data_IF_953376330298
#
_entry.id   IF_953376330298
#
_cell.length_a   1.000
_cell.length_b   1.000
_cell.length_c   1.000
_cell.angle_alpha   90.00
_cell.angle_beta   90.00
_cell.angle_gamma   90.00
#
_symmetry.space_group_name_H-M   'P 1'
#
loop_
_entity.id
_entity.type
_entity.pdbx_description
1 polymer ?
#
# COMPACT_ATOMS: atom_id res chain seq x y z
N UNK A 1 -77.94 -36.22 29.93
CA UNK A 1 -77.69 -37.40 29.46
C UNK A 1 -76.59 -36.70 27.83
N UNK A 2 -75.26 -37.27 27.89
CA UNK A 2 -74.19 -37.67 26.73
C UNK A 2 -74.21 -36.35 25.82
N UNK A 3 -73.30 -35.64 25.30
CA UNK A 3 -72.05 -35.94 25.16
C UNK A 3 -71.70 -36.00 23.50
N UNK A 4 -71.51 -34.49 22.90
CA UNK A 4 -70.45 -35.09 21.54
C UNK A 4 -70.53 -35.53 20.57
N UNK A 5 -71.00 -35.17 19.68
CA UNK A 5 -70.83 -35.21 18.11
C UNK A 5 -69.49 -33.95 17.73
N UNK A 6 -68.85 -34.20 17.39
CA UNK A 6 -67.86 -35.08 16.29
C UNK A 6 -67.30 -34.25 14.92
N UNK A 7 -65.73 -34.34 15.37
CA UNK A 7 -64.71 -33.80 14.78
C UNK A 7 -64.81 -33.14 13.49
N UNK A 8 -64.14 -31.44 13.73
CA UNK A 8 -63.76 -30.82 12.30
C UNK A 8 -62.69 -31.72 11.73
N UNK A 9 -62.96 -31.77 10.96
CA UNK A 9 -61.84 -32.03 9.20
C UNK A 9 -61.11 -30.24 8.93
N UNK A 10 -60.26 -30.26 9.28
CA UNK A 10 -59.16 -29.40 9.14
C UNK A 10 -58.54 -29.94 7.55
N UNK A 11 -59.15 -28.99 6.67
CA UNK A 11 -58.18 -29.10 5.36
C UNK A 11 -56.45 -28.26 6.09
N UNK A 12 -55.57 -28.80 5.38
CA UNK A 12 -53.96 -28.85 5.35
C UNK A 12 -53.85 -27.20 4.39
N UNK A 13 -52.99 -26.17 4.46
CA UNK A 13 -52.95 -25.21 3.84
C UNK A 13 -51.91 -25.54 3.07
N UNK A 14 -52.39 -25.03 1.50
CA UNK A 14 -51.97 -25.62 0.24
C UNK A 14 -50.19 -25.13 0.46
N UNK A 15 -49.43 -25.51 0.47
CA UNK A 15 -47.95 -25.20 -0.11
C UNK A 15 -47.63 -25.04 -1.36
N UNK A 16 -48.06 -23.38 -1.33
CA UNK A 16 -47.32 -22.98 -2.88
C UNK A 16 -45.87 -23.31 -2.61
N UNK A 17 -45.77 -24.33 -3.56
CA UNK A 17 -44.19 -24.50 -3.78
C UNK A 17 -43.68 -23.45 -5.23
N UNK A 18 -42.81 -22.82 -4.43
CA UNK A 18 -42.29 -21.91 -5.28
C UNK A 18 -40.95 -22.42 -5.82
N UNK A 19 -41.03 -23.32 -6.82
CA UNK A 19 -39.94 -23.94 -7.22
C UNK A 19 -39.40 -22.95 -8.78
N UNK A 20 -38.82 -22.04 -8.70
CA UNK A 20 -37.81 -21.56 -9.28
C UNK A 20 -36.70 -21.78 -8.67
N UNK A 21 -35.92 -22.81 -9.25
CA UNK A 21 -34.70 -23.42 -9.13
C UNK A 21 -33.95 -22.69 -10.92
N UNK A 22 -33.60 -21.06 -10.03
CA UNK A 22 -33.02 -20.76 -11.37
C UNK A 22 -31.57 -20.91 -10.99
N UNK A 23 -30.89 -22.28 -11.46
CA UNK A 23 -29.89 -22.76 -11.69
C UNK A 23 -29.37 -21.50 -13.06
N UNK A 24 -28.50 -20.92 -11.93
CA UNK A 24 -27.62 -19.39 -12.72
C UNK A 24 -27.04 -20.39 -14.22
N UNK A 25 -27.60 -19.96 -15.43
CA UNK A 25 -27.51 -20.32 -16.53
C UNK A 25 -25.78 -19.87 -16.52
N UNK A 26 -24.59 -20.35 -15.83
CA UNK A 26 -23.34 -20.24 -15.85
C UNK A 26 -22.60 -21.62 -15.87
N UNK A 27 -23.06 -22.58 -16.40
CA UNK A 27 -21.78 -23.08 -17.53
C UNK A 27 -22.49 -23.31 -19.06
N UNK A 28 -22.02 -22.33 -19.54
CA UNK A 28 -21.41 -22.68 -21.11
C UNK A 28 -20.10 -23.04 -20.45
N UNK A 29 -20.46 -23.92 -21.26
CA UNK A 29 -19.03 -24.95 -21.27
C UNK A 29 -18.44 -24.12 -22.59
N UNK A 30 -17.29 -23.12 -22.08
CA UNK A 30 -16.66 -22.31 -23.07
C UNK A 30 -15.92 -23.96 -23.64
N UNK A 31 -16.08 -23.58 -24.91
CA UNK A 31 -14.96 -24.59 -26.05
C UNK A 31 -13.89 -23.88 -26.12
N UNK A 32 -13.10 -24.54 -25.26
CA UNK A 32 -11.31 -24.16 -25.47
C UNK A 32 -11.21 -24.45 -27.04
N UNK A 33 -11.71 -23.59 -27.47
CA UNK A 33 -10.38 -23.34 -28.67
C UNK A 33 -8.75 -23.73 -28.19
N UNK A 34 -8.48 -24.69 -29.01
CA UNK A 34 -6.95 -25.63 -28.60
C UNK A 34 -6.16 -24.52 -28.67
N UNK A 35 -5.80 -23.32 -29.46
CA UNK A 35 -4.80 -22.61 -29.54
C UNK A 35 -5.57 -21.25 -29.30
N UNK A 36 -4.82 -19.99 -28.29
CA UNK A 36 -5.17 -18.65 -28.04
C UNK A 36 -4.54 -18.23 -29.08
N UNK A 37 -5.44 -17.37 -30.39
CA UNK A 37 -4.99 -16.87 -32.06
C UNK A 37 -3.43 -16.15 -31.52
N UNK A 38 -2.39 -16.33 -32.25
CA UNK A 38 -1.39 -15.49 -32.02
C UNK A 38 -1.43 -14.05 -32.09
N UNK A 39 -2.76 -13.21 -32.68
CA UNK A 39 -3.25 -12.19 -32.57
C UNK A 39 -3.80 -11.80 -30.73
N UNK A 40 -3.95 -13.04 -30.36
CA UNK A 40 -4.59 -12.27 -28.69
C UNK A 40 -3.44 -12.56 -28.00
N UNK A 41 -2.35 -13.18 -28.31
CA UNK A 41 -1.34 -13.03 -27.42
C UNK A 41 -0.34 -11.76 -27.50
N UNK A 42 0.07 -11.77 -29.07
CA UNK A 42 0.30 -10.09 -29.54
C UNK A 42 -0.18 -8.90 -28.73
N UNK A 43 -1.73 -8.40 -28.64
CA UNK A 43 -2.17 -7.60 -27.95
C UNK A 43 -2.32 -7.92 -26.25
N UNK A 44 -2.48 -9.01 -26.30
CA UNK A 44 -1.92 -9.20 -24.45
C UNK A 44 -0.26 -8.76 -24.06
N UNK A 45 0.58 -8.67 -25.21
CA UNK A 45 1.91 -8.04 -24.62
C UNK A 45 2.07 -6.88 -24.89
N UNK A 46 1.51 -6.24 -26.17
CA UNK A 46 1.75 -5.24 -26.08
C UNK A 46 0.63 -4.12 -25.09
N UNK A 47 -0.66 -4.58 -24.58
CA UNK A 47 -0.85 -3.99 -23.95
C UNK A 47 -0.31 -3.79 -22.61
N UNK A 48 -0.17 -5.26 -22.12
CA UNK A 48 1.04 -5.44 -20.83
C UNK A 48 2.59 -4.41 -20.45
N UNK A 49 2.73 -4.29 -22.03
CA UNK A 49 3.89 -3.42 -21.99
C UNK A 49 3.69 -1.49 -21.98
N UNK A 50 2.44 -1.45 -22.64
CA UNK A 50 2.11 0.05 -22.02
C UNK A 50 1.54 0.33 -20.65
N UNK A 51 1.05 -0.57 -20.60
CA UNK A 51 0.76 -0.65 -19.06
C UNK A 51 2.27 -0.34 -17.84
N UNK A 52 2.88 -1.08 -18.47
CA UNK A 52 4.22 -1.49 -17.81
C UNK A 52 4.89 -0.26 -18.05
N UNK A 53 5.18 0.55 -18.97
CA UNK A 53 5.76 1.99 -19.17
C UNK A 53 5.04 2.77 -18.66
N UNK A 54 3.78 2.83 -18.76
CA UNK A 54 2.88 3.91 -17.90
C UNK A 54 2.56 4.19 -16.83
N UNK A 55 2.98 2.95 -15.75
CA UNK A 55 2.87 2.68 -14.46
C UNK A 55 4.25 3.23 -13.77
N UNK A 56 5.25 2.39 -14.34
CA UNK A 56 7.19 2.75 -14.34
C UNK A 56 6.93 4.29 -14.66
N UNK A 57 5.96 5.02 -15.58
CA UNK A 57 6.02 7.00 -15.64
C UNK A 57 5.72 7.15 -14.30
N UNK A 58 4.62 7.18 -14.17
CA UNK A 58 3.63 7.42 -13.11
C UNK A 58 4.58 7.53 -11.95
N UNK A 59 5.13 6.30 -11.48
CA UNK A 59 6.04 6.10 -10.26
C UNK A 59 7.49 6.94 -10.11
N UNK A 60 7.76 7.23 -11.52
CA UNK A 60 9.28 7.58 -11.23
C UNK A 60 8.75 9.39 -11.50
N UNK A 61 7.92 9.79 -11.97
CA UNK A 61 7.15 11.09 -11.99
C UNK A 61 6.88 11.71 -10.91
N UNK A 62 6.03 10.75 -10.07
CA UNK A 62 5.84 11.23 -8.38
C UNK A 62 7.12 10.78 -7.53
N UNK A 63 7.88 10.49 -7.77
CA UNK A 63 9.10 10.54 -6.58
C UNK A 63 9.73 11.73 -7.13
N UNK A 64 10.27 11.71 -8.57
CA UNK A 64 10.88 13.10 -9.35
C UNK A 64 10.03 14.84 -8.57
N UNK A 65 8.82 14.57 -8.79
CA UNK A 65 7.90 15.86 -8.32
C UNK A 65 8.27 16.12 -6.78
N UNK A 66 8.04 15.28 -6.42
CA UNK A 66 8.33 15.01 -4.85
C UNK A 66 9.89 16.00 -4.36
N UNK A 67 11.22 15.46 -5.12
CA UNK A 67 12.15 15.92 -4.64
C UNK A 67 12.15 17.62 -5.52
N UNK A 68 11.11 17.80 -6.64
CA UNK A 68 11.51 19.15 -7.32
C UNK A 68 10.80 20.13 -6.45
N UNK A 69 9.47 19.72 -5.24
CA UNK A 69 8.51 20.14 -4.50
C UNK A 69 9.98 20.90 -3.66
N UNK A 70 10.56 19.61 -2.94
CA UNK A 70 11.52 20.25 -1.78
C UNK A 70 12.71 21.15 -2.45
N UNK A 71 13.37 20.90 -3.59
CA UNK A 71 14.31 21.21 -3.92
C UNK A 71 13.77 23.01 -3.98
N UNK A 72 12.67 23.22 -4.61
CA UNK A 72 11.72 25.10 -4.71
C UNK A 72 12.11 25.39 -2.95
N UNK A 73 11.47 24.52 -1.91
CA UNK A 73 11.10 25.01 -0.21
C UNK A 73 12.69 25.00 -0.09
N UNK A 74 14.26 24.52 -0.66
CA UNK A 74 15.17 24.63 -0.04
C UNK A 74 15.73 26.10 -0.82
N UNK A 75 15.67 26.58 -1.91
CA UNK A 75 15.82 27.76 -2.41
C UNK A 75 15.12 28.98 -1.96
N UNK A 76 14.12 28.50 -1.09
CA UNK A 76 13.08 29.91 -0.88
C UNK A 76 13.80 30.03 0.73
N UNK A 77 14.43 29.05 1.16
CA UNK A 77 14.85 28.83 2.72
C UNK A 77 16.30 30.08 2.69
N UNK A 78 16.89 28.81 1.68
CA UNK A 78 18.45 30.22 1.18
C UNK A 78 18.53 31.61 0.67
N UNK A 79 17.55 31.82 0.77
CA UNK A 79 17.04 33.31 0.12
C UNK A 79 17.22 33.42 -1.36
N UNK A 80 17.44 32.38 -2.28
CA UNK A 80 17.43 32.66 -3.86
C UNK A 80 15.94 33.41 -4.34
N UNK A 81 15.06 32.61 -3.87
CA UNK A 81 14.38 32.79 -5.16
C UNK A 81 13.45 33.84 -3.29
N UNK A 82 12.19 34.54 -4.31
CA UNK A 82 11.69 35.04 -3.33
C UNK A 82 10.07 34.19 -3.50
N UNK A 83 10.49 32.59 -3.28
CA UNK A 83 8.72 31.94 -3.00
C UNK A 83 8.55 31.85 -1.63
N UNK A 84 7.58 32.21 -1.05
CA UNK A 84 6.58 31.95 0.04
C UNK A 84 6.79 30.37 0.85
N UNK A 85 7.77 29.72 1.29
CA UNK A 85 8.10 28.60 2.02
C UNK A 85 6.62 27.96 2.36
N UNK A 86 5.44 28.76 3.43
CA UNK A 86 4.62 28.54 3.76
C UNK A 86 3.80 27.56 2.37
N UNK A 87 3.56 28.22 1.35
CA UNK A 87 2.71 27.85 0.07
C UNK A 87 3.37 26.58 0.34
N UNK A 88 4.80 25.93 -0.08
CA UNK A 88 5.31 25.10 -0.17
C UNK A 88 4.87 23.76 0.88
N UNK A 89 4.92 24.34 2.02
CA UNK A 89 4.51 23.20 3.16
C UNK A 89 3.10 23.10 3.13
N UNK A 90 2.07 23.86 2.56
CA UNK A 90 0.32 23.55 2.42
C UNK A 90 0.62 22.55 0.90
N UNK A 91 0.87 22.76 0.39
CA UNK A 91 1.45 21.93 -0.91
C UNK A 91 1.58 20.27 -0.65
N UNK A 92 2.68 20.42 0.59
CA UNK A 92 3.02 18.89 0.20
C UNK A 92 2.29 18.66 1.23
N UNK A 93 1.40 18.93 2.48
CA UNK A 93 0.40 18.74 3.25
C UNK A 93 -0.91 17.92 2.48
N UNK A 94 -1.08 18.87 1.40
CA UNK A 94 -2.52 18.68 0.26
C UNK A 94 -1.52 17.18 -0.28
N UNK A 95 -0.88 17.07 -1.05
CA UNK A 95 -0.21 15.80 -1.24
C UNK A 95 0.00 14.50 -0.20
N UNK A 96 -0.17 14.57 1.10
CA UNK A 96 -0.67 13.68 1.94
C UNK A 96 -1.81 13.11 2.20
N UNK A 97 -2.42 14.34 2.40
CA UNK A 97 -3.88 14.82 2.16
C UNK A 97 -4.66 13.58 1.03
N UNK A 98 -4.35 14.40 0.05
CA UNK A 98 -5.53 14.14 -0.91
C UNK A 98 -5.71 12.35 -1.62
N UNK A 99 -4.77 11.76 -1.38
CA UNK A 99 -4.77 10.10 -1.04
C UNK A 99 -5.95 9.41 -0.13
N UNK A 100 -5.28 9.72 1.30
CA UNK A 100 -6.75 9.15 2.12
C UNK A 100 -7.63 9.85 1.75
N UNK A 101 -7.90 11.06 1.17
CA UNK A 101 -9.61 11.98 0.98
C UNK A 101 -9.96 11.23 -0.40
N UNK A 102 -9.13 10.76 -1.12
CA UNK A 102 -10.20 9.77 -1.99
C UNK A 102 -9.80 8.04 -1.64
N UNK A 103 -9.26 7.79 -1.09
CA UNK A 103 -9.85 6.55 -0.15
C UNK A 103 -10.97 6.07 0.68
N UNK A 104 -10.69 7.57 0.95
CA UNK A 104 -12.14 8.16 2.28
C UNK A 104 -13.61 8.31 0.80
N UNK A 105 -13.44 8.79 -0.17
CA UNK A 105 -14.34 9.30 -0.91
C UNK A 105 -15.22 8.10 -1.44
N UNK A 106 -13.91 6.94 -2.26
CA UNK A 106 -14.52 5.84 -2.33
C UNK A 106 -14.97 4.89 -1.65
N UNK A 107 -14.36 4.77 -0.25
CA UNK A 107 -15.17 3.81 0.72
C UNK A 107 -16.20 4.40 1.12
N UNK A 108 -16.69 5.47 0.99
CA UNK A 108 -17.80 6.25 1.47
C UNK A 108 -18.93 5.72 0.19
N UNK A 109 -18.06 5.56 -0.96
CA UNK A 109 -19.57 5.62 -2.03
C UNK A 109 -19.85 4.10 -2.20
N UNK A 110 -18.94 3.12 -2.15
CA UNK A 110 -19.10 1.88 -1.85
C UNK A 110 -19.83 1.37 -1.02
N UNK A 111 -19.61 1.86 0.46
CA UNK A 111 -19.79 1.08 1.71
C UNK A 111 -21.39 1.73 2.29
N UNK A 112 -21.18 3.48 2.25
CA UNK A 112 -22.07 3.86 3.22
C UNK A 112 -23.66 3.09 2.79
N UNK A 113 -23.92 3.62 1.33
CA UNK A 113 -25.11 3.38 0.91
C UNK A 113 -25.64 2.08 0.73
N UNK A 114 -24.96 0.98 1.32
CA UNK A 114 -25.18 -0.51 1.03
C UNK A 114 -25.27 -1.26 2.44
N UNK A 115 -26.40 -1.35 3.17
CA UNK A 115 -26.86 -2.01 3.82
C UNK A 115 -25.99 -3.47 4.20
N UNK A 116 -25.93 -4.31 3.09
CA UNK A 116 -24.88 -5.52 2.95
C UNK A 116 -23.49 -5.46 4.17
N UNK A 117 -23.19 -4.60 4.47
CA UNK A 117 -21.90 -4.36 5.02
C UNK A 117 -21.79 -4.66 6.37
N UNK A 118 -21.04 -5.51 7.56
CA UNK A 118 -21.14 -5.36 8.54
C UNK A 118 -19.92 -4.12 9.20
N UNK A 119 -20.30 -3.97 10.54
CA UNK A 119 -19.28 -2.83 10.76
C UNK A 119 -18.07 -4.06 11.18
N UNK A 120 -16.63 -3.39 11.40
CA UNK A 120 -15.37 -3.93 12.08
C UNK A 120 -15.64 -4.00 13.79
N UNK A 121 -14.71 -4.96 14.30
CA UNK A 121 -14.83 -5.05 15.74
C UNK A 121 -14.29 -3.80 16.40
N UNK A 122 -14.42 -3.79 17.47
CA UNK A 122 -14.13 -2.39 18.23
C UNK A 122 -12.41 -2.64 18.34
N UNK A 123 -12.18 -3.77 18.38
CA UNK A 123 -10.44 -3.94 18.25
C UNK A 123 -9.75 -3.58 17.27
N UNK A 124 -10.61 -4.08 16.16
CA UNK A 124 -10.16 -3.85 14.73
C UNK A 124 -9.90 -2.24 14.44
N UNK A 125 -11.24 -1.41 15.22
CA UNK A 125 -11.11 -0.44 15.00
C UNK A 125 -9.49 0.36 15.81
N UNK A 126 -9.34 -0.08 16.82
CA UNK A 126 -8.58 0.74 17.68
C UNK A 126 -7.24 0.33 16.99
N UNK A 127 -7.12 -0.89 16.16
CA UNK A 127 -5.76 -1.57 16.10
C UNK A 127 -5.50 -0.51 14.64
N UNK A 128 -6.87 -0.78 13.98
CA UNK A 128 -6.50 0.31 12.67
C UNK A 128 -6.42 1.89 12.84
N UNK A 129 -6.89 2.30 14.02
CA UNK A 129 -6.46 4.32 14.83
C UNK A 129 -5.10 4.19 14.64
N UNK A 130 -4.57 3.06 15.74
CA UNK A 130 -3.14 3.02 16.02
C UNK A 130 -2.16 2.67 15.07
N UNK A 131 -2.76 2.43 14.47
CA UNK A 131 -1.71 1.67 12.65
C UNK A 131 -1.94 3.38 12.01
N UNK A 132 -3.20 3.84 11.81
CA UNK A 132 -3.08 5.32 10.86
C UNK A 132 -1.99 6.27 12.23
N UNK A 133 -1.81 6.40 13.21
CA UNK A 133 -1.20 7.21 14.38
C UNK A 133 -0.12 7.12 13.50
N UNK A 134 0.37 5.50 13.61
CA UNK A 134 2.07 5.39 13.35
C UNK A 134 2.22 5.62 12.31
N UNK A 135 1.10 5.31 11.02
CA UNK A 135 1.74 5.31 9.23
C UNK A 135 1.65 6.78 9.20
N UNK A 136 0.72 7.60 9.79
CA UNK A 136 0.71 9.52 9.56
C UNK A 136 1.94 9.98 9.90
N UNK A 137 2.57 9.40 11.55
CA UNK A 137 4.11 10.43 12.14
C UNK A 137 4.90 9.77 11.40
N UNK A 138 5.05 8.71 10.92
CA UNK A 138 5.92 8.42 10.40
C UNK A 138 5.87 8.85 8.78
N UNK A 139 4.99 8.86 8.33
CA UNK A 139 4.98 9.95 6.52
C UNK A 139 5.31 11.29 6.82
N UNK A 140 4.38 12.19 7.74
CA UNK A 140 4.83 13.29 8.29
C UNK A 140 6.37 13.65 8.80
N UNK A 141 6.79 12.60 9.25
CA UNK A 141 8.21 12.71 9.60
C UNK A 141 8.89 12.82 8.42
N UNK A 142 8.88 12.21 7.48
CA UNK A 142 9.74 11.51 6.32
C UNK A 142 9.36 12.96 5.50
N UNK A 143 8.13 13.40 5.20
CA UNK A 143 7.79 14.04 4.41
C UNK A 143 8.46 15.78 4.84
N UNK A 144 8.03 16.53 6.18
CA UNK A 144 8.59 17.40 6.81
C UNK A 144 9.49 17.41 7.07
N UNK A 145 10.61 16.37 7.93
CA UNK A 145 11.81 16.61 8.21
C UNK A 145 12.56 15.93 7.35
N UNK A 146 12.53 14.95 6.77
CA UNK A 146 13.94 14.40 5.71
C UNK A 146 13.76 15.23 4.60
N UNK A 147 12.47 15.00 4.09
CA UNK A 147 12.39 15.61 2.39
C UNK A 147 12.86 17.21 2.69
N UNK A 148 12.30 17.89 3.11
CA UNK A 148 12.09 19.69 2.88
C UNK A 148 13.47 20.59 4.16
N UNK A 149 13.45 19.67 5.52
CA UNK A 149 14.62 20.47 6.60
C UNK A 149 15.57 19.68 6.41
N UNK A 150 16.19 18.38 5.64
CA UNK A 150 17.59 18.38 5.16
C UNK A 150 18.26 18.42 4.17
N UNK A 151 19.66 18.71 4.53
CA UNK A 151 20.41 19.03 3.15
C UNK A 151 21.04 18.14 2.37
N UNK A 152 20.07 17.06 2.03
CA UNK A 152 20.50 15.78 1.39
C UNK A 152 20.24 16.12 0.28
N UNK A 153 21.21 15.02 -0.91
CA UNK A 153 20.87 15.16 -2.14
C UNK A 153 19.64 14.61 -2.62
N UNK A 154 19.07 14.94 -3.69
CA UNK A 154 18.36 14.30 -4.45
C UNK A 154 18.10 12.74 -4.09
N UNK A 155 19.18 12.04 -4.65
CA UNK A 155 19.73 10.65 -4.73
C UNK A 155 19.35 9.97 -3.19
N UNK A 156 19.96 10.54 -2.49
CA UNK A 156 19.80 9.94 -0.76
C UNK A 156 18.43 9.98 -0.63
N UNK A 157 17.52 10.79 -0.56
CA UNK A 157 16.77 11.08 -0.21
C UNK A 157 15.34 9.89 -1.01
N UNK A 158 16.10 9.49 -2.46
CA UNK A 158 15.06 8.48 -3.07
C UNK A 158 15.47 7.36 -2.42
N UNK A 159 16.76 6.84 -1.84
CA UNK A 159 17.20 6.00 -1.04
C UNK A 159 16.77 5.60 -0.41
N UNK A 160 16.71 7.02 0.70
CA UNK A 160 15.65 6.51 1.89
C UNK A 160 14.52 6.51 1.97
N UNK A 161 13.75 7.10 1.14
CA UNK A 161 12.40 6.20 0.49
C UNK A 161 12.60 5.17 0.25
N UNK A 162 12.88 3.77 0.25
CA UNK A 162 12.81 2.84 0.06
C UNK A 162 13.28 1.69 1.00
N UNK A 163 13.58 2.57 2.22
CA UNK A 163 14.16 1.84 3.51
C UNK A 163 13.34 1.05 4.80
N UNK A 164 11.77 1.25 4.11
CA UNK A 164 10.65 0.50 4.69
C UNK A 164 10.37 -0.76 4.98
N UNK A 165 11.23 -1.56 4.19
CA UNK A 165 11.35 -3.18 3.82
C UNK A 165 11.40 -4.21 5.28
N UNK A 166 12.61 -3.13 6.00
CA UNK A 166 12.73 -3.90 7.23
C UNK A 166 11.94 -4.85 8.02
N UNK A 167 10.51 -4.40 8.51
CA UNK A 167 9.62 -4.82 9.37
C UNK A 167 8.52 -6.18 8.42
N UNK A 168 8.53 -6.10 7.22
CA UNK A 168 7.88 -7.05 6.13
C UNK A 168 8.66 -8.25 5.86
N UNK A 169 10.51 -7.71 6.55
CA UNK A 169 10.93 -9.18 6.09
C UNK A 169 11.30 -9.58 7.32
N UNK A 170 11.62 -9.12 8.58
CA UNK A 170 11.23 -9.51 9.91
C UNK A 170 10.26 -10.59 9.98
N UNK A 171 8.83 -9.93 9.60
CA UNK A 171 7.96 -10.78 9.73
C UNK A 171 7.95 -12.19 8.69
N UNK A 172 8.33 -12.49 7.66
CA UNK A 172 8.66 -12.98 7.01
C UNK A 172 9.59 -14.64 7.97
N UNK A 173 10.86 -13.54 8.18
CA UNK A 173 11.42 -14.41 8.73
C UNK A 173 10.84 -15.16 9.99
N UNK A 174 10.00 -14.40 11.22
CA UNK A 174 8.95 -14.93 11.80
C UNK A 174 7.66 -15.81 11.79
N UNK A 175 6.96 -15.68 10.62
CA UNK A 175 6.14 -16.44 9.91
C UNK A 175 6.65 -18.09 9.46
N UNK A 176 7.82 -18.17 8.97
CA UNK A 176 8.95 -19.40 8.35
C UNK A 176 9.05 -19.80 9.70
N UNK A 177 9.42 -19.85 10.77
CA UNK A 177 9.48 -19.99 11.71
C UNK A 177 8.60 -20.84 12.27
N UNK A 178 7.24 -20.64 12.09
CA UNK A 178 6.19 -20.69 13.01
C UNK A 178 5.09 -21.77 12.50
N UNK A 179 5.60 -21.94 10.80
CA UNK A 179 4.37 -22.89 11.03
C UNK A 179 5.55 -23.92 10.04
N UNK A 180 5.52 -25.34 10.81
CA UNK A 180 6.49 -26.32 10.69
C UNK A 180 5.79 -26.94 9.40
N UNK A 181 6.13 -25.98 8.43
CA UNK A 181 5.54 -26.81 7.14
C UNK A 181 6.67 -27.52 6.32
N UNK A 182 7.72 -28.62 6.30
CA UNK A 182 8.69 -29.48 5.86
C UNK A 182 9.12 -29.15 4.69
N UNK A 183 8.99 -28.29 3.95
CA UNK A 183 9.43 -27.71 2.31
C UNK A 183 10.14 -26.73 2.23
N UNK A 184 10.46 -26.05 3.75
CA UNK A 184 11.34 -24.62 3.23
C UNK A 184 12.79 -25.20 3.44
N UNK A 185 13.10 -24.64 1.63
CA UNK A 185 14.37 -24.60 1.81
C UNK A 185 15.29 -23.58 2.45
N UNK A 186 16.56 -23.97 3.62
CA UNK A 186 17.21 -23.00 4.38
C UNK A 186 18.01 -22.06 3.81
N UNK A 187 17.84 -22.11 2.82
CA UNK A 187 18.57 -21.34 1.24
C UNK A 187 17.51 -20.17 1.41
N UNK A 188 16.09 -20.13 1.33
CA UNK A 188 15.11 -19.03 1.21
C UNK A 188 15.07 -18.06 2.90
N UNK A 189 15.59 -18.94 4.35
CA UNK A 189 15.82 -18.62 5.13
C UNK A 189 17.31 -17.39 4.99
N UNK A 190 18.28 -18.08 4.60
CA UNK A 190 19.17 -17.43 4.47
C UNK A 190 19.22 -16.38 3.78
N UNK A 191 18.34 -16.46 2.30
CA UNK A 191 18.64 -15.28 1.66
C UNK A 191 17.19 -13.92 2.12
N UNK A 192 16.48 -14.02 2.75
CA UNK A 192 16.02 -13.25 3.67
C UNK A 192 17.01 -12.55 4.65
N UNK A 193 17.41 -13.35 5.84
CA UNK A 193 18.49 -12.87 7.13
C UNK A 193 19.55 -12.29 6.10
N UNK A 194 19.96 -12.47 4.57
CA UNK A 194 21.16 -11.53 3.75
C UNK A 194 20.41 -10.26 3.66
N UNK A 195 19.55 -10.21 3.36
CA UNK A 195 18.50 -8.70 2.76
C UNK A 195 18.23 -8.30 3.90
N UNK A 196 18.03 -8.72 5.13
CA UNK A 196 17.89 -7.56 6.37
C UNK A 196 19.02 -7.35 6.65
N UNK A 197 20.08 -8.21 6.46
CA UNK A 197 21.39 -7.37 7.20
C UNK A 197 21.85 -6.47 5.94
N UNK A 198 21.31 -6.45 4.63
CA UNK A 198 22.21 -5.39 3.74
C UNK A 198 21.00 -4.47 3.65
N UNK A 199 19.72 -4.61 4.16
CA UNK A 199 19.08 -3.04 5.04
C UNK A 199 19.01 -2.68 5.77
N UNK A 200 19.42 -3.02 6.80
CA UNK A 200 19.92 -2.95 8.50
C UNK A 200 21.63 -2.09 8.57
N UNK A 201 22.38 -2.60 7.20
CA UNK A 201 23.70 -1.80 7.21
C UNK A 201 23.63 -0.49 6.07
N UNK A 202 22.72 -0.81 5.61
CA UNK A 202 22.22 0.41 4.01
C UNK A 202 21.56 1.94 4.89
N UNK A 203 20.78 1.46 6.12
CA UNK A 203 20.35 2.49 7.41
C UNK A 203 21.43 2.93 8.08
N UNK A 204 22.56 2.09 8.20
CA UNK A 204 23.24 2.38 9.51
C UNK A 204 24.33 3.73 8.54
N UNK A 205 24.94 2.94 7.48
CA UNK A 205 25.34 3.83 6.57
C UNK A 205 24.83 5.32 6.32
N UNK A 206 23.87 5.07 6.11
CA UNK A 206 22.80 6.47 5.46
C UNK A 206 22.49 7.20 7.05
N UNK A 207 22.58 6.91 8.08
CA UNK A 207 22.72 7.63 9.69
C UNK A 207 23.74 7.98 9.74
N UNK A 208 25.04 7.47 9.09
CA UNK A 208 26.32 7.71 9.87
C UNK A 208 26.59 8.92 8.70
N UNK A 209 26.09 8.86 7.54
CA UNK A 209 26.26 10.10 6.69
C UNK A 209 25.44 11.43 7.46
N UNK A 210 23.88 10.87 7.44
CA UNK A 210 23.04 12.02 7.93
C UNK A 210 23.74 12.68 9.50
N UNK A 211 24.75 12.05 9.90
CA UNK A 211 25.10 12.52 11.13
C UNK A 211 26.38 13.59 11.23
N UNK A 212 27.20 13.19 9.88
CA UNK A 212 28.22 13.95 9.72
C UNK A 212 27.85 15.57 9.01
N UNK A 213 26.75 15.25 8.43
CA UNK A 213 25.92 16.71 7.54
C UNK A 213 25.14 17.78 8.36
N UNK A 214 23.93 17.20 9.29
CA UNK A 214 23.03 18.12 9.43
C UNK A 214 22.84 17.80 11.13
N UNK A 215 23.56 16.96 12.22
CA UNK A 215 23.71 17.12 13.58
C UNK A 215 22.47 15.98 14.14
N UNK A 216 23.36 15.83 15.26
CA UNK A 216 22.29 14.24 16.20
C UNK A 216 20.99 14.82 16.23
N UNK A 217 20.03 15.74 16.32
CA UNK A 217 18.27 15.39 16.38
C UNK A 217 17.47 14.73 15.55
N UNK A 218 18.39 15.16 13.96
CA UNK A 218 17.66 14.34 12.95
C UNK A 218 18.05 13.46 12.84
N UNK A 219 19.26 12.48 13.23
CA UNK A 219 19.56 11.84 12.68
C UNK A 219 18.67 10.34 13.84
N UNK A 220 18.33 10.68 15.14
CA UNK A 220 18.07 9.80 16.20
C UNK A 220 16.20 9.65 15.47
N UNK A 221 15.41 10.36 14.79
CA UNK A 221 14.10 10.37 14.32
C UNK A 221 14.09 9.36 12.83
N UNK A 222 15.19 9.04 12.41
CA UNK A 222 15.06 8.30 11.05
C UNK A 222 14.90 7.07 11.36
N UNK A 223 15.48 6.24 12.46
CA UNK A 223 14.88 4.98 12.44
C UNK A 223 13.25 4.55 13.55
N UNK A 224 13.17 5.90 14.05
CA UNK A 224 11.75 5.55 14.84
C UNK A 224 10.83 5.93 13.15
N UNK A 225 10.97 6.88 12.59
CA UNK A 225 10.29 7.23 11.34
C UNK A 225 9.64 5.72 10.43
N UNK A 226 10.86 5.10 10.26
CA UNK A 226 11.16 3.60 9.22
C UNK A 226 10.46 3.11 9.73
N UNK A 227 10.62 2.66 11.34
CA UNK A 227 9.74 1.83 12.03
C UNK A 227 8.69 1.85 12.29
N UNK A 228 7.88 2.95 12.59
CA UNK A 228 6.07 3.05 12.07
C UNK A 228 5.65 3.22 10.93
N UNK A 229 6.72 3.12 9.74
CA UNK A 229 5.98 3.39 8.69
C UNK A 229 5.82 1.25 8.40
N UNK A 230 7.08 0.98 8.96
CA UNK A 230 7.16 -0.38 8.83
C UNK A 230 6.12 -0.91 9.36
N UNK A 231 5.67 -0.96 10.51
CA UNK A 231 4.81 -1.25 11.82
C UNK A 231 3.29 -1.30 10.62
N UNK A 232 2.91 0.11 10.50
CA UNK A 232 2.01 0.39 9.42
C UNK A 232 1.61 -0.49 8.56
N UNK A 233 2.22 -0.31 7.74
CA UNK A 233 2.56 -1.35 6.68
C UNK A 233 2.40 -3.02 6.73
N UNK A 234 2.70 -3.18 7.51
CA UNK A 234 2.86 -5.16 8.40
C UNK A 234 1.62 -5.65 7.79
N UNK A 235 1.79 -6.80 6.99
CA UNK A 235 0.61 -7.62 6.49
C UNK A 235 -0.46 -8.17 7.49
N UNK A 236 0.02 -8.32 8.61
CA UNK A 236 -0.42 -8.54 10.03
C UNK A 236 -1.38 -7.64 10.63
N UNK A 237 -1.21 -6.70 10.42
CA UNK A 237 -2.28 -5.39 10.55
C UNK A 237 -3.18 -5.41 9.55
N UNK A 238 -3.06 -5.33 8.57
CA UNK A 238 -4.03 -5.24 7.58
C UNK A 238 -5.34 -6.58 7.88
N UNK A 239 -4.79 -7.52 8.42
CA UNK A 239 -5.63 -8.53 8.70
C UNK A 239 -6.54 -8.77 9.68
N UNK A 240 -5.68 -8.20 10.84
CA UNK A 240 -6.37 -7.79 12.25
C UNK A 240 -7.64 -6.45 11.97
N UNK A 241 -7.59 -5.74 10.99
CA UNK A 241 -7.80 -4.30 11.15
C UNK A 241 -9.75 -5.02 9.64
N UNK A 242 -9.14 -6.16 9.19
CA UNK A 242 -10.37 -6.68 8.91
C UNK A 242 -11.03 -7.56 8.47
N UNK A 243 -10.84 -7.84 10.62
CA UNK A 243 -11.53 -9.25 10.65
C UNK A 243 -12.82 -8.65 11.19
N UNK A 244 -14.08 -9.65 11.00
CA UNK A 244 -15.61 -9.51 10.72
C UNK A 244 -16.25 -9.73 12.22
N UNK A 245 -17.15 -8.74 12.51
CA UNK A 245 -17.24 -8.92 13.96
C UNK A 245 -18.98 -10.20 13.74
N UNK A 246 -18.45 -11.50 14.58
CA UNK A 246 -19.51 -12.30 14.84
C UNK A 246 -18.76 -13.98 14.81
N UNK A 247 -17.30 -13.97 14.35
CA UNK A 247 -16.92 -15.20 14.55
C UNK A 247 -16.64 -15.65 16.33
N UNK A 248 -17.83 -16.48 16.76
CA UNK A 248 -17.75 -17.25 17.55
C UNK A 248 -17.50 -18.40 17.50
N UNK A 249 -16.25 -18.81 17.50
CA UNK A 249 -15.64 -20.58 18.04
C UNK A 249 -15.45 -20.98 16.83
N UNK A 250 -14.29 -21.50 16.03
CA UNK A 250 -13.93 -22.95 15.14
C UNK A 250 -14.30 -24.28 15.72
N UNK A 251 -15.05 -24.29 16.41
CA UNK A 251 -15.75 -25.35 17.26
C UNK A 251 -16.84 -25.91 16.21
N UNK A 252 -17.91 -25.27 15.76
CA UNK A 252 -19.31 -26.37 14.95
C UNK A 252 -18.87 -26.55 13.49
N UNK A 253 -17.75 -26.57 13.10
CA UNK A 253 -17.92 -26.75 11.68
C UNK A 253 -16.64 -28.33 11.74
N UNK A 254 -15.87 -28.46 12.60
CA UNK A 254 -15.08 -29.87 12.67
C UNK A 254 -16.32 -30.96 13.32
N UNK A 255 -17.24 -30.67 13.94
CA UNK A 255 -18.20 -31.21 14.88
C UNK A 255 -19.07 -31.54 13.67
N UNK A 256 -19.97 -30.75 12.44
CA UNK A 256 -20.77 -31.51 11.18
C UNK A 256 -19.30 -32.33 10.48
N UNK A 257 -18.24 -31.85 10.77
CA UNK A 257 -17.07 -32.92 9.42
C UNK A 257 -16.73 -34.22 10.47
N UNK A 258 -16.66 -34.45 11.53
CA UNK A 258 -16.62 -35.56 11.99
C UNK A 258 -17.48 -36.43 12.10
N UNK A 259 -18.90 -36.26 12.02
CA UNK A 259 -20.20 -37.10 12.13
C UNK A 259 -20.90 -37.61 10.55
N UNK A 260 -20.06 -37.31 9.58
CA UNK A 260 -20.16 -37.66 8.28
C UNK A 260 -19.13 -39.19 7.93
N UNK A 261 -18.36 -39.36 8.62
CA UNK A 261 -17.12 -40.70 8.51
C UNK A 261 -17.66 -41.89 9.05
N UNK A 262 -19.05 -42.35 9.59
CA UNK A 262 -19.33 -43.36 9.88
C UNK A 262 -20.80 -44.15 9.45
N UNK A 263 -20.64 -43.86 8.08
CA UNK A 263 -21.11 -44.82 7.39
C UNK A 263 -21.42 -45.02 5.77
N UNK A 264 -21.48 -46.41 5.59
CA UNK A 264 -21.12 -46.60 4.20
C UNK A 264 -19.94 -46.87 2.95
N UNK A 265 -19.37 -48.17 2.86
CA UNK A 265 -18.73 -48.32 2.47
C UNK A 265 -19.63 -48.71 1.20
N UNK A 266 -18.48 -48.16 -0.32
CA UNK A 266 -18.57 -48.93 -1.21
C UNK A 266 -19.65 -48.22 -1.95
N UNK A 267 -19.11 -47.35 -3.36
CA UNK A 267 -18.96 -47.02 -4.39
C UNK A 267 -18.51 -45.92 -5.33
N UNK A 268 -17.46 -45.99 -5.71
CA UNK A 268 -16.58 -44.91 -6.34
C UNK A 268 -17.20 -44.15 -7.29
N UNK A 269 -17.40 -42.53 -7.10
CA UNK A 269 -17.59 -41.73 -8.09
C UNK A 269 -16.99 -40.71 -7.85
N UNK A 270 -16.39 -40.18 -8.69
CA UNK A 270 -15.37 -38.61 -8.30
C UNK A 270 -16.72 -37.86 -7.67
N UNK A 271 -16.40 -36.91 -7.58
CA UNK A 271 -17.08 -35.46 -7.01
C UNK A 271 -16.05 -34.38 -7.43
N UNK A 272 -16.76 -33.34 -7.55
CA UNK A 272 -15.77 -32.19 -7.60
C UNK A 272 -15.37 -31.30 -6.55
N UNK A 273 -14.54 -31.28 -6.22
CA UNK A 273 -14.03 -29.59 -6.21
C UNK A 273 -14.24 -29.14 -4.51
N UNK A 274 -14.01 -29.29 -3.67
CA UNK A 274 -14.11 -28.68 -1.92
C UNK A 274 -13.78 -27.15 -1.91
N UNK A 275 -12.68 -27.06 -3.05
CA UNK A 275 -11.74 -25.46 -3.31
C UNK A 275 -13.41 -24.65 -3.62
N UNK A 276 -14.18 -24.79 -4.34
CA UNK A 276 -15.37 -24.21 -5.35
C UNK A 276 -16.63 -24.10 -3.88
N UNK A 277 -16.70 -24.75 -2.65
CA UNK A 277 -17.72 -24.63 -1.90
C UNK A 277 -16.75 -23.16 -0.76
N UNK A 278 -15.65 -23.50 -0.33
CA UNK A 278 -14.63 -22.36 0.07
C UNK A 278 -14.98 -21.10 -0.55
N UNK A 279 -15.04 -21.15 -2.07
CA UNK A 279 -14.86 -19.58 -2.24
C UNK A 279 -16.14 -19.13 -3.00
N UNK A 280 -17.49 -19.80 -2.67
CA UNK A 280 -18.35 -19.17 -2.20
C UNK A 280 -18.81 -18.93 -0.79
N UNK A 281 -18.11 -19.75 0.07
CA UNK A 281 -18.49 -18.81 1.22
C UNK A 281 -17.76 -17.82 1.65
N UNK A 282 -16.33 -17.74 1.15
CA UNK A 282 -15.46 -16.49 1.22
C UNK A 282 -16.63 -15.39 0.34
N UNK A 283 -16.55 -15.54 -0.51
CA UNK A 283 -17.60 -14.71 -1.56
C UNK A 283 -18.53 -13.74 -0.83
N UNK A 284 -19.50 -15.07 -0.11
CA UNK A 284 -20.51 -14.63 1.45
C UNK A 284 -20.92 -14.21 2.61
N UNK A 285 -19.40 -14.19 2.73
CA UNK A 285 -19.36 -13.69 4.42
C UNK A 285 -18.98 -11.78 3.80
N UNK A 286 -20.04 -11.48 4.49
CA UNK A 286 -20.22 -9.93 4.57
C UNK A 286 -18.83 -9.56 4.90
N UNK A 287 -17.89 -9.32 4.33
CA UNK A 287 -16.44 -7.98 5.05
C UNK A 287 -16.81 -7.00 5.35
N UNK A 288 -16.48 -6.62 6.24
CA UNK A 288 -16.21 -5.24 7.14
C UNK A 288 -15.22 -3.87 6.67
N UNK A 289 -14.49 -4.82 5.67
CA UNK A 289 -13.76 -3.50 5.19
C UNK A 289 -14.25 -2.29 4.51
N UNK A 290 -15.11 -2.17 3.88
CA UNK A 290 -15.84 -1.36 3.14
C UNK A 290 -15.87 0.13 4.51
N UNK A 291 -16.58 -0.08 5.77
CA UNK A 291 -16.82 0.31 7.03
C UNK A 291 -15.64 0.52 7.39
N UNK A 292 -14.35 -0.22 7.64
CA UNK A 292 -13.29 0.20 8.44
C UNK A 292 -12.20 0.90 7.41
N UNK A 293 -12.34 0.76 6.18
CA UNK A 293 -11.26 1.89 5.26
C UNK A 293 -12.51 3.55 5.54
N UNK A 294 -13.47 3.16 5.57
CA UNK A 294 -14.05 5.02 6.07
C UNK A 294 -13.57 5.05 7.19
N UNK A 295 -13.51 4.76 8.39
CA UNK A 295 -12.89 5.29 9.48
C UNK A 295 -11.45 5.71 9.23
N UNK A 296 -10.77 4.64 9.45
CA UNK A 296 -9.06 4.72 9.44
C UNK A 296 -8.77 5.73 8.00
N UNK A 297 -9.73 6.09 7.30
CA UNK A 297 -9.07 6.93 5.97
C UNK A 297 -9.52 8.13 6.74
N UNK A 298 -10.79 8.37 7.13
CA UNK A 298 -11.31 9.61 8.19
C UNK A 298 -9.95 10.22 8.89
N UNK A 299 -9.79 8.76 9.80
CA UNK A 299 -8.56 9.50 11.20
C UNK A 299 -7.25 9.49 10.32
N UNK A 300 -7.48 9.30 9.57
CA UNK A 300 -5.58 9.35 8.84
C UNK A 300 -5.97 11.30 8.13
N UNK A 301 -6.93 11.12 7.30
CA UNK A 301 -7.07 12.53 6.58
C UNK A 301 -7.27 13.64 7.79
N UNK A 302 -7.66 13.41 8.97
CA UNK A 302 -7.69 14.27 10.20
C UNK A 302 -6.21 14.39 10.81
N UNK A 303 -5.33 13.21 11.21
CA UNK A 303 -4.46 13.24 11.40
C UNK A 303 -2.97 13.95 10.78
N UNK A 304 -2.99 13.98 9.30
CA UNK A 304 -2.09 14.36 8.69
C UNK A 304 -1.67 15.89 8.89
N UNK A 305 -2.67 16.81 8.78
CA UNK A 305 -2.56 18.25 9.20
C UNK A 305 -2.54 18.37 10.43
N UNK A 306 -2.81 17.87 11.53
CA UNK A 306 -2.41 17.87 13.10
C UNK A 306 -0.75 17.22 13.42
N UNK A 307 -0.48 16.22 12.63
CA UNK A 307 0.90 15.95 12.80
C UNK A 307 2.09 16.97 12.39
N UNK A 308 1.50 17.50 10.91
CA UNK A 308 2.41 18.23 10.28
C UNK A 308 2.76 19.90 11.18
N UNK A 309 1.64 20.16 12.05
CA UNK A 309 1.70 21.55 12.42
C UNK A 309 2.58 20.95 13.54
N UNK A 310 2.21 19.78 14.20
CA UNK A 310 2.67 19.34 15.58
C UNK A 310 4.59 19.28 15.23
N UNK A 311 4.84 18.60 14.19
CA UNK A 311 6.27 18.81 13.51
C UNK A 311 7.05 20.11 13.28
N UNK A 312 6.23 21.13 13.41
CA UNK A 312 6.67 22.37 12.74
C UNK A 312 6.53 23.20 14.32
N UNK A 313 5.70 22.81 15.14
CA UNK A 313 5.92 23.68 16.37
C UNK A 313 7.22 22.38 17.28
N UNK A 314 8.23 21.65 17.30
CA UNK A 314 9.06 21.21 17.69
C UNK A 314 10.30 22.24 17.13
N UNK A 315 11.03 22.53 18.82
CA UNK A 315 11.70 23.59 18.48
C UNK A 315 13.55 22.87 17.33
N UNK A 316 13.29 22.77 16.35
CA UNK A 316 14.53 22.90 15.70
C UNK A 316 15.30 23.83 16.08
N UNK A 317 16.60 24.01 15.89
CA UNK A 317 17.44 25.32 16.10
C UNK A 317 16.95 26.55 15.08
N UNK A 318 17.00 27.49 15.13
CA UNK A 318 16.51 28.81 14.15
C UNK A 318 16.56 28.48 13.00
N UNK A 319 17.27 28.20 12.41
CA UNK A 319 18.11 28.13 10.95
C UNK A 319 17.29 27.35 10.52
N UNK A 320 16.11 26.13 10.50
CA UNK A 320 15.24 25.03 10.46
C UNK A 320 14.04 24.69 10.49
N UNK A 321 13.32 26.28 10.64
CA UNK A 321 12.13 26.14 10.66
C UNK A 321 11.66 25.91 9.53
N UNK A 322 10.30 24.84 9.73
CA UNK A 322 9.56 24.19 8.77
C UNK A 322 8.42 24.87 8.15
N UNK A 323 7.88 25.64 8.79
CA UNK A 323 7.08 26.74 8.16
C UNK A 323 6.14 27.37 9.49
N UNK A 324 6.43 28.88 9.44
CA UNK A 324 6.18 29.87 10.34
C UNK A 324 4.55 30.37 10.43
N UNK A 325 3.87 29.02 11.65
CA UNK A 325 2.21 29.37 11.45
C UNK A 325 1.81 30.43 11.39
N UNK A 326 2.75 31.46 12.15
CA UNK A 326 1.74 32.83 11.79
C UNK A 326 1.95 33.20 10.55
N UNK A 327 2.45 32.87 9.53
CA UNK A 327 2.41 33.26 8.13
C UNK A 327 1.54 32.55 7.71
N UNK A 328 0.98 31.12 7.89
CA UNK A 328 0.46 29.77 7.16
C UNK A 328 -0.82 30.68 6.27
N UNK A 329 -1.11 31.37 7.00
CA UNK A 329 -2.23 32.45 6.19
C UNK A 329 -1.74 33.02 4.78
N UNK A 330 -0.47 34.00 4.62
CA UNK A 330 -0.09 34.53 3.85
C UNK A 330 0.27 32.77 2.66
N UNK A 331 0.62 32.02 3.43
CA UNK A 331 1.07 30.77 2.58
C UNK A 331 -0.37 30.20 1.07
N UNK A 332 -1.48 30.50 2.21
CA UNK A 332 -2.69 29.93 1.07
C UNK A 332 -3.22 31.26 0.38
N UNK A 333 -2.64 32.23 0.29
CA UNK A 333 -3.00 33.82 0.01
C UNK A 333 -2.07 33.42 -1.34
N UNK A 334 -1.02 33.23 -1.33
CA UNK A 334 0.04 33.04 -2.62
C UNK A 334 0.08 31.31 -3.53
N UNK A 335 -0.99 30.90 -2.74
CA UNK A 335 -1.18 29.45 -3.48
C UNK A 335 -2.08 30.12 -4.74
N UNK A 336 -0.91 29.97 -5.99
CA UNK A 336 -1.44 30.43 -7.40
C UNK A 336 -0.97 29.64 -8.29
N UNK A 337 -0.78 29.39 -9.27
CA UNK A 337 -0.51 28.45 -10.70
C UNK A 337 0.92 29.12 -11.27
N UNK A 338 0.61 30.53 -10.54
CA UNK A 338 2.20 30.83 -10.59
C UNK A 338 3.11 30.84 -9.60
N UNK A 339 3.18 29.76 -8.70
CA UNK A 339 4.23 29.52 -8.34
C UNK A 339 4.87 28.00 -8.04
N UNK A 340 6.47 28.74 -8.21
CA UNK A 340 6.94 27.52 -8.99
C UNK A 340 7.33 26.46 -8.40
N UNK A 341 6.41 25.74 -7.34
CA UNK A 341 6.48 24.63 -6.94
C UNK A 341 5.23 24.06 -7.38
N UNK A 342 3.99 25.11 -7.72
CA UNK A 342 2.53 24.67 -8.38
C UNK A 342 2.61 23.06 -9.67
N UNK A 343 3.51 23.46 -10.77
CA UNK A 343 3.47 22.24 -11.71
C UNK A 343 4.01 20.74 -11.24
N UNK A 344 4.80 21.28 -10.38
CA UNK A 344 5.56 19.85 -9.60
C UNK A 344 4.50 19.15 -8.40
N UNK A 345 3.28 20.39 -7.78
CA UNK A 345 2.39 19.49 -7.03
C UNK A 345 1.61 19.47 -8.01
N UNK A 346 0.94 19.80 -8.39
CA UNK A 346 -0.12 18.95 -9.92
C UNK A 346 0.39 17.58 -10.30
N UNK A 347 2.17 17.44 -11.32
CA UNK A 347 2.15 16.37 -11.48
C UNK A 347 2.25 15.35 -10.50
N UNK A 348 3.03 15.42 -9.36
CA UNK A 348 2.28 14.29 -8.31
C UNK A 348 0.87 13.85 -8.25
N UNK A 349 0.07 15.21 -8.23
CA UNK A 349 -1.55 14.61 -8.02
C UNK A 349 -1.79 13.81 -8.96
N UNK A 350 -1.63 14.26 -10.36
CA UNK A 350 -1.83 13.49 -12.14
C UNK A 350 -1.09 12.02 -11.41
N UNK A 351 -0.34 12.17 -11.42
CA UNK A 351 0.55 10.65 -11.60
C UNK A 351 -0.05 10.00 -10.42
N UNK A 352 -0.01 10.28 -9.40
CA UNK A 352 -0.96 9.41 -8.28
C UNK A 352 -1.93 9.00 -8.30
N UNK A 353 -2.90 9.64 -8.97
CA UNK A 353 -4.38 9.63 -9.65
C UNK A 353 -4.46 8.08 -10.76
N UNK A 354 -3.53 9.19 -11.50
CA UNK A 354 -3.73 7.65 -12.98
C UNK A 354 -2.98 6.60 -12.86
N UNK A 355 -1.46 6.32 -11.92
CA UNK A 355 -1.52 5.15 -11.40
C UNK A 355 -1.75 4.44 -10.29
N UNK A 356 -2.64 4.86 -9.92
CA UNK A 356 -4.01 4.48 -9.11
C UNK A 356 -4.81 3.67 -9.97
N UNK A 357 -5.26 4.31 -11.13
CA UNK A 357 -6.14 3.46 -12.20
C UNK A 357 -5.45 2.91 -12.99
N UNK A 358 -4.46 2.24 -13.66
CA UNK A 358 -3.86 1.95 -14.08
C UNK A 358 -3.13 0.29 -13.41
N UNK A 359 -3.31 0.70 -11.29
CA UNK A 359 -3.24 -0.40 -10.66
C UNK A 359 -4.32 -1.25 -11.12
N UNK A 360 -5.42 -0.35 -10.78
CA UNK A 360 -7.11 -0.89 -11.23
C UNK A 360 -7.47 -1.83 -12.16
N UNK A 361 -6.60 -1.35 -13.13
CA UNK A 361 -7.15 -2.05 -14.73
C UNK A 361 -5.91 -3.18 -14.70
N UNK A 362 -4.61 -3.34 -14.29
CA UNK A 362 -3.61 -3.98 -14.60
C UNK A 362 -4.03 -5.21 -13.56
N UNK A 363 -4.66 -4.92 -12.09
CA UNK A 363 -5.80 -6.21 -11.51
C UNK A 363 -7.02 -6.75 -12.47
N UNK A 364 -7.81 -6.12 -12.69
CA UNK A 364 -8.98 -6.36 -13.71
C UNK A 364 -8.12 -7.11 -14.52
N UNK A 365 -6.97 -7.19 -15.42
CA UNK A 365 -6.58 -7.41 -16.49
C UNK A 365 -5.78 -8.97 -16.22
N UNK A 366 -5.69 -9.05 -14.94
CA UNK A 366 -4.78 -9.93 -14.32
C UNK A 366 -2.94 -9.65 -14.78
N UNK A 367 -2.87 -8.86 -15.06
CA UNK A 367 -1.71 -8.99 -15.59
C UNK A 367 -0.43 -8.38 -14.41
N UNK A 368 -0.70 -7.92 -12.91
CA UNK A 368 -0.47 -7.56 -12.17
C UNK A 368 1.35 -7.48 -12.08
N UNK A 369 1.90 -9.09 -12.28
CA UNK A 369 3.22 -9.88 -12.33
C UNK A 369 4.27 -8.49 -13.24
N UNK A 370 3.34 -8.14 -14.41
CA UNK A 370 4.13 -7.39 -15.40
C UNK A 370 3.86 -6.01 -15.52
N UNK A 371 2.78 -5.88 -15.80
CA UNK A 371 1.68 -4.02 -15.47
C UNK A 371 2.03 -3.33 -14.13
N UNK A 372 2.24 -4.44 -13.04
CA UNK A 372 2.34 -3.75 -12.01
C UNK A 372 4.10 -3.43 -11.04
N UNK A 373 3.94 -5.04 -10.71
CA UNK A 373 5.07 -5.56 -9.84
C UNK A 373 6.44 -5.70 -10.52
N UNK A 374 6.60 -5.48 -11.96
CA UNK A 374 8.15 -5.15 -12.40
C UNK A 374 8.13 -3.77 -12.46
N UNK A 375 7.00 -2.91 -12.44
CA UNK A 375 7.75 -0.96 -12.27
C UNK A 375 7.80 -0.83 -11.59
N UNK A 376 7.11 -1.17 -10.91
CA UNK A 376 7.56 -1.11 -8.48
C UNK A 376 9.22 -1.58 -8.69
N UNK A 377 10.18 -2.38 -9.42
CA UNK A 377 10.94 -2.79 -9.17
C UNK A 377 11.95 -1.98 -9.58
N UNK A 378 11.51 -1.51 -10.61
CA UNK A 378 12.10 -0.52 -11.66
C UNK A 378 12.50 0.92 -11.07
N UNK A 379 11.11 0.84 -10.03
CA UNK A 379 11.11 2.41 -10.24
C UNK A 379 11.91 3.49 -10.04
N UNK A 380 12.78 2.83 -8.40
CA UNK A 380 13.85 3.06 -7.81
C UNK A 380 14.75 3.00 -8.82
N UNK A 381 15.54 1.93 -8.89
CA UNK A 381 16.95 2.36 -9.89
C UNK A 381 16.37 3.14 -11.42
N UNK A 382 15.94 3.43 -11.83
CA UNK A 382 15.50 4.38 -13.10
C UNK A 382 14.92 5.99 -12.39
N UNK A 383 14.78 6.23 -11.12
CA UNK A 383 14.22 7.43 -10.66
C UNK A 383 15.77 7.54 -10.22
N UNK A 384 16.35 6.85 -9.61
CA UNK A 384 17.88 7.40 -8.82
C UNK A 384 18.92 7.62 -10.66
N UNK A 385 18.71 6.78 -11.58
CA UNK A 385 19.22 6.94 -12.54
C UNK A 385 19.06 8.69 -13.30
N UNK A 386 17.41 9.01 -13.20
CA UNK A 386 17.33 10.44 -13.52
C UNK A 386 17.71 11.11 -12.96
N UNK A 387 17.61 11.20 -11.42
CA UNK A 387 17.88 12.13 -10.50
C UNK A 387 19.13 12.37 -10.63
N UNK A 388 20.29 11.53 -11.01
CA UNK A 388 21.69 11.73 -11.35
C UNK A 388 22.01 12.18 -12.51
N UNK A 389 21.21 12.26 -13.30
CA UNK A 389 21.50 13.01 -14.64
C UNK A 389 20.42 14.41 -14.72
N UNK A 390 19.92 14.51 -14.02
CA UNK A 390 18.85 15.82 -13.73
C UNK A 390 19.93 17.06 -12.99
N UNK A 391 20.36 16.04 -11.67
CA UNK A 391 21.55 17.23 -10.82
C UNK A 391 23.10 17.76 -11.52
N UNK A 392 22.93 16.04 -12.59
CA UNK A 392 24.64 16.69 -12.86
C UNK A 392 24.24 17.91 -14.16
N UNK A 393 23.24 17.65 -14.66
CA UNK A 393 23.01 18.67 -15.44
C UNK A 393 22.12 20.06 -15.06
N UNK A 394 22.25 20.31 -13.86
CA UNK A 394 20.97 21.29 -12.97
C UNK A 394 19.95 21.61 -13.95
N UNK A 395 19.08 20.66 -14.80
CA UNK A 395 17.38 21.11 -15.30
C UNK A 395 16.62 21.29 -14.03
N UNK A 396 16.71 20.90 -13.61
CA UNK A 396 15.29 20.81 -12.46
C UNK A 396 15.57 20.40 -11.15
N UNK A 397 17.29 19.82 -10.62
CA UNK A 397 17.34 19.34 -9.39
C UNK A 397 18.56 20.07 -9.13
N UNK A 398 19.16 21.11 -8.67
CA UNK A 398 20.03 21.54 -8.01
C UNK A 398 20.26 21.27 -6.59
N UNK A 399 22.14 21.14 -6.68
CA UNK A 399 22.52 20.78 -5.34
C UNK A 399 23.48 21.99 -4.87
N UNK A 400 23.59 22.87 -3.58
CA UNK A 400 24.61 23.85 -3.27
C UNK A 400 25.35 22.86 -2.66
N UNK A 401 25.33 21.28 -2.20
CA UNK A 401 26.11 20.53 -1.35
C UNK A 401 27.35 19.56 -2.49
N UNK A 402 28.01 20.19 -3.20
CA UNK A 402 28.47 19.74 -4.23
C UNK A 402 28.53 18.68 -5.20
N UNK A 403 29.10 17.82 -5.72
CA UNK A 403 29.07 17.12 -6.81
C UNK A 403 28.39 15.06 -6.46
N UNK A 404 27.58 15.05 -6.35
CA UNK A 404 27.42 13.55 -5.91
C UNK A 404 27.86 12.42 -6.04
N UNK A 405 28.51 12.40 -7.43
CA UNK A 405 29.23 11.28 -8.01
C UNK A 405 30.49 11.27 -6.95
N UNK A 406 31.23 12.11 -6.26
CA UNK A 406 32.31 12.26 -5.78
C UNK A 406 32.21 11.60 -4.33
N UNK A 407 31.43 11.25 -3.73
CA UNK A 407 30.96 10.30 -2.19
C UNK A 407 30.90 8.99 -2.46
N UNK A 408 31.83 8.08 -2.26
CA UNK A 408 31.87 6.25 -2.08
C UNK A 408 30.41 6.12 -1.34
N UNK A 409 30.20 7.36 -0.52
CA UNK A 409 29.18 6.12 0.76
C UNK A 409 27.74 6.48 -0.38
N UNK A 410 27.31 7.34 -1.11
CA UNK A 410 26.13 7.57 -1.99
C UNK A 410 25.99 5.74 -2.62
N UNK A 411 27.34 5.57 -3.18
CA UNK A 411 26.95 4.45 -4.67
C UNK A 411 26.95 3.36 -3.42
N UNK A 412 27.39 3.17 -1.98
CA UNK A 412 27.45 1.92 -0.88
C UNK A 412 25.94 1.96 -0.58
N UNK A 413 25.51 2.49 -0.11
CA UNK A 413 24.37 2.81 0.26
C UNK A 413 23.18 2.71 -0.73
N UNK A 414 23.33 3.10 -1.94
CA UNK A 414 22.67 2.67 -3.14
C UNK A 414 22.51 1.30 -3.54
N UNK A 415 23.79 0.69 -3.04
CA UNK A 415 23.78 -1.10 -3.58
C UNK A 415 23.51 -2.01 -2.37
N UNK A 416 23.51 -1.38 -1.24
CA UNK A 416 22.92 -2.27 0.01
C UNK A 416 21.43 -2.45 -0.35
N UNK A 417 21.29 -0.91 -0.29
CA UNK A 417 19.61 -0.76 0.06
C UNK A 417 18.59 -1.46 -1.38
N UNK A 418 19.36 -1.26 -2.79
CA UNK A 418 19.03 -1.82 -3.68
C UNK A 418 18.95 -3.33 -3.61
N UNK A 419 20.11 -3.91 -3.60
CA UNK A 419 20.52 -5.25 -3.70
C UNK A 419 19.16 -5.64 -2.60
N UNK A 420 19.08 -5.29 -1.38
CA UNK A 420 18.29 -5.94 -0.24
C UNK A 420 16.52 -5.83 -0.94
N UNK A 421 16.27 -4.74 -1.55
CA UNK A 421 14.86 -4.24 -2.38
C UNK A 421 14.74 -5.19 -3.27
N UNK A 422 15.83 -5.47 -4.35
CA UNK A 422 15.55 -6.77 -5.17
C UNK A 422 15.87 -8.04 -5.06
N UNK A 423 16.15 -8.23 -4.05
CA UNK A 423 16.03 -9.69 -3.17
C UNK A 423 14.65 -9.97 -2.56
N UNK A 424 14.35 -9.33 -2.01
CA UNK A 424 13.38 -9.00 -1.04
C UNK A 424 11.86 -8.89 -2.04
N UNK A 425 11.71 -8.36 -2.80
CA UNK A 425 10.70 -7.98 -3.69
C UNK A 425 10.62 -8.97 -5.00
N UNK A 426 11.72 -9.90 -5.44
CA UNK A 426 11.49 -10.68 -6.45
C UNK A 426 11.56 -11.58 -5.88
N UNK A 427 12.15 -11.98 -4.93
CA UNK A 427 11.52 -13.48 -4.27
C UNK A 427 9.99 -13.39 -3.97
N UNK A 428 9.25 -12.01 -3.55
CA UNK A 428 7.65 -11.95 -3.23
C UNK A 428 7.02 -12.26 -4.74
N UNK A 429 7.48 -11.68 -5.99
CA UNK A 429 7.07 -11.73 -7.31
C UNK A 429 6.73 -12.99 -8.13
N UNK A 430 8.22 -13.52 -7.15
CA UNK A 430 8.02 -14.51 -8.08
C UNK A 430 7.18 -16.28 -7.49
N UNK A 431 7.67 -16.36 -6.19
CA UNK A 431 7.02 -16.99 -4.92
C UNK A 431 5.64 -17.58 -4.76
N UNK A 432 4.79 -16.23 -4.80
CA UNK A 432 3.13 -15.92 -4.72
C UNK A 432 2.30 -17.02 -5.91
N UNK A 433 2.98 -18.03 -6.37
CA UNK A 433 1.71 -18.31 -7.56
C UNK A 433 1.16 -19.11 -6.87
N UNK A 434 0.62 -19.72 -5.97
CA UNK A 434 -0.70 -20.20 -5.19
C UNK A 434 -1.84 -19.96 -5.12
N UNK A 435 -2.50 -18.12 -5.07
CA UNK A 435 -3.53 -17.98 -4.50
C UNK A 435 -4.05 -16.47 -5.09
N UNK A 436 -3.12 -15.96 -5.93
CA UNK A 436 -3.52 -14.59 -6.56
C UNK A 436 -3.76 -14.63 -8.05
N UNK A 437 -5.41 -15.14 -7.90
CA UNK A 437 -6.32 -15.12 -8.94
C UNK A 437 -7.42 -14.64 -8.17
N UNK A 438 -7.36 -13.33 -7.35
CA UNK A 438 -8.69 -12.95 -6.43
C UNK A 438 -8.99 -11.59 -6.48
N UNK A 439 -10.16 -11.22 -6.65
CA UNK A 439 -10.45 -9.75 -6.78
C UNK A 439 -9.89 -8.44 -5.99
N UNK A 440 -9.86 -7.54 -5.99
CA UNK A 440 -9.08 -6.57 -5.26
C UNK A 440 -9.40 -6.68 -3.77
N UNK A 441 -10.22 -7.80 -3.30
CA UNK A 441 -10.52 -8.50 -2.18
C UNK A 441 -9.38 -9.28 -1.36
N UNK A 442 -8.56 -9.80 -2.08
CA UNK A 442 -7.77 -10.50 -1.90
C UNK A 442 -6.37 -10.13 -1.99
N UNK A 443 -6.06 -9.17 -2.94
CA UNK A 443 -4.20 -8.45 -3.01
C UNK A 443 -4.21 -8.48 -1.89
N UNK A 444 -3.44 -9.16 -1.54
CA UNK A 444 -2.02 -8.47 -0.76
C UNK A 444 -1.65 -6.77 -0.82
N UNK A 445 -1.95 -6.78 -2.30
CA UNK A 445 -1.12 -5.50 -2.67
C UNK A 445 -2.58 -4.71 -2.85
N UNK A 446 -2.91 -3.88 -1.93
CA UNK A 446 -4.06 -3.16 -2.06
C UNK A 446 -3.84 -1.65 -3.26
N UNK A 447 -4.36 -1.29 -4.50
CA UNK A 447 -3.84 -0.31 -4.90
C UNK A 447 -4.75 0.38 -3.66
N UNK A 448 -4.18 0.96 -2.56
CA UNK A 448 -4.72 2.06 -1.93
C UNK A 448 -4.19 3.44 -2.93
N UNK A 449 -4.69 4.64 -3.14
CA UNK A 449 -4.72 5.80 -3.98
C UNK A 449 -3.26 6.81 -3.52
N UNK A 450 -2.66 6.28 -2.52
CA UNK A 450 -1.43 6.94 -1.75
C UNK A 450 -0.59 6.12 -2.94
N UNK A 451 -0.02 6.63 -3.84
CA UNK A 451 1.42 6.03 -4.79
C UNK A 451 2.22 5.62 -4.10
N UNK A 452 2.47 5.82 -2.20
CA UNK A 452 2.72 4.75 -1.38
C UNK A 452 2.23 3.94 -1.91
N UNK A 453 2.93 3.18 -2.55
CA UNK A 453 2.74 1.35 -3.00
C UNK A 453 3.76 0.99 -3.18
N UNK A 454 4.07 0.10 -2.32
CA UNK A 454 5.18 -0.48 -2.28
C UNK A 454 6.33 -1.52 -3.40
#
# INVERSE_FOLDING_TARGET
>A
MSSLQRSRSSDPPEKVEYTVNQIAKVHREKIEDPRPSVWYSVVKWTFGVFLFISVLTCLVASKISLLCIANVYKNSENGNDHTNRETVFIMVVLTLMLPEAVSFFKACWISLFRKSHRWPRAKAIIVGLVAGVLEVSGLCYFTMIILLSTNFWPVMLILMMNAVFIIPVIWQIYKNRSCNQEQYSYKQLGTFIFALLLEVAGVAVLMFKVHQDDGQVIVWGIPPALIFISIAWCPMMFKFIMEPSGQQSTSHVEELAGMTNTLDSGVSSASPTSDAIILEQVSKAKSARGKAAIITSLWKLVLIPFVSVLLSLIPQKEEHKIANLADLRKGFDEFTYHHKAFPYFMTQIFTSFIGYFLGILACSMCMQRLAFALPMLFATPVSLALSFIFTVNNIFLSSDSGKPYEDPMVYTVAVLLLLAQFITVSYYLFKEQGFIMAKESSLFWMPTYNGKIH
#
